data_IF_452633851487
#
_entry.id   IF_452633851487
#
_cell.length_a   1.000
_cell.length_b   1.000
_cell.length_c   1.000
_cell.angle_alpha   90.00
_cell.angle_beta   90.00
_cell.angle_gamma   90.00
#
_symmetry.space_group_name_H-M   'P 1'
#
loop_
_entity.id
_entity.type
_entity.pdbx_description
1 polymer ?
#
# COMPACT_ATOMS: atom_id res chain seq x y z
N UNK A 1 -17.92 23.74 -0.46
CA UNK A 1 -16.42 24.11 -1.14
C UNK A 1 -16.29 24.89 0.56
N UNK A 2 -15.62 24.15 1.48
CA UNK A 2 -15.03 24.14 2.85
C UNK A 2 -14.93 26.30 3.18
N UNK A 3 -15.30 27.40 3.72
CA UNK A 3 -15.06 28.80 3.28
C UNK A 3 -14.20 29.11 4.33
N UNK A 4 -13.15 30.06 4.34
CA UNK A 4 -12.90 30.82 5.24
C UNK A 4 -13.49 31.03 6.45
N UNK A 5 -14.41 31.37 6.70
CA UNK A 5 -15.68 31.28 7.69
C UNK A 5 -15.97 30.75 8.74
N UNK A 6 -16.01 29.06 8.02
CA UNK A 6 -16.07 28.37 8.07
C UNK A 6 -14.86 27.41 9.18
N UNK A 7 -14.41 27.95 8.82
CA UNK A 7 -12.53 27.93 9.79
C UNK A 7 -12.61 28.76 11.01
N UNK A 8 -12.98 29.92 10.28
CA UNK A 8 -13.39 30.99 11.88
C UNK A 8 -14.18 30.73 12.97
N UNK A 9 -15.23 29.67 12.43
CA UNK A 9 -16.05 29.33 13.02
C UNK A 9 -15.86 28.07 14.16
N UNK A 10 -14.82 27.49 13.17
CA UNK A 10 -14.26 26.24 14.30
C UNK A 10 -13.54 26.84 15.04
N UNK A 11 -12.75 27.68 14.78
CA UNK A 11 -11.32 28.41 15.66
C UNK A 11 -12.51 28.90 16.43
N UNK A 12 -13.25 29.45 16.50
CA UNK A 12 -13.92 29.93 17.85
C UNK A 12 -14.31 29.12 18.80
N UNK A 13 -15.03 27.90 18.11
CA UNK A 13 -15.29 26.62 19.03
C UNK A 13 -14.29 26.06 20.00
N UNK A 14 -13.16 25.82 19.32
CA UNK A 14 -12.01 25.54 19.90
C UNK A 14 -11.64 26.36 20.90
N UNK A 15 -11.19 27.67 20.46
CA UNK A 15 -11.14 28.77 21.78
C UNK A 15 -12.26 28.62 22.69
N UNK A 16 -13.06 28.22 22.44
CA UNK A 16 -14.33 28.60 23.79
C UNK A 16 -14.07 26.97 24.49
N UNK A 17 -13.95 26.08 23.85
CA UNK A 17 -13.54 24.47 24.60
C UNK A 17 -12.28 24.71 25.22
N UNK A 18 -11.60 25.53 24.95
CA UNK A 18 -10.08 25.56 25.72
C UNK A 18 -10.32 26.96 26.89
N UNK A 19 -11.22 27.27 26.77
CA UNK A 19 -11.23 28.64 28.00
C UNK A 19 -12.11 27.74 28.95
N UNK A 20 -13.29 27.01 28.36
CA UNK A 20 -14.04 26.12 29.71
C UNK A 20 -12.92 24.90 30.32
N UNK A 21 -11.91 24.11 29.55
CA UNK A 21 -11.06 24.10 30.27
C UNK A 21 -10.67 24.37 31.16
N UNK A 22 -10.16 25.19 30.81
CA UNK A 22 -8.82 26.82 31.75
C UNK A 22 -10.01 26.66 32.78
N UNK A 23 -10.88 26.89 32.52
CA UNK A 23 -12.38 27.40 33.85
C UNK A 23 -12.17 26.01 34.77
N UNK A 24 -12.37 25.02 33.99
CA UNK A 24 -12.49 23.71 34.70
C UNK A 24 -11.40 22.94 35.41
N UNK A 25 -10.16 23.27 34.91
CA UNK A 25 -8.93 23.33 35.60
C UNK A 25 -8.60 23.71 37.25
N UNK A 26 -9.23 25.66 36.96
CA UNK A 26 -9.35 26.16 38.04
C UNK A 26 -10.13 25.80 39.42
N UNK A 27 -11.07 25.29 38.44
CA UNK A 27 -12.31 25.03 39.68
C UNK A 27 -11.97 23.81 40.21
N UNK A 28 -11.26 22.96 39.67
CA UNK A 28 -10.51 21.48 40.28
C UNK A 28 -9.30 22.14 41.39
N UNK A 29 -8.35 23.33 40.96
CA UNK A 29 -7.59 23.47 41.90
C UNK A 29 -8.12 24.41 43.26
N UNK A 30 -9.06 24.74 42.98
CA UNK A 30 -10.36 25.46 43.66
C UNK A 30 -10.92 24.51 45.01
N UNK A 31 -11.15 23.73 44.15
CA UNK A 31 -11.79 22.40 45.25
C UNK A 31 -10.47 21.37 45.70
N UNK A 32 -9.59 21.08 45.19
CA UNK A 32 -8.75 20.74 45.72
C UNK A 32 -7.87 21.40 47.05
N UNK A 33 -7.58 22.47 46.88
CA UNK A 33 -7.18 23.80 48.15
C UNK A 33 -8.08 23.82 49.26
N UNK A 34 -9.72 23.74 49.00
CA UNK A 34 -10.95 23.42 50.28
C UNK A 34 -10.68 22.24 51.19
N UNK A 35 -10.43 21.19 50.15
CA UNK A 35 -10.48 19.68 50.57
C UNK A 35 -9.14 19.73 51.42
N UNK A 36 -7.93 20.52 51.05
CA UNK A 36 -6.87 20.26 52.00
C UNK A 36 -7.37 20.23 53.50
N UNK A 37 -8.02 21.69 54.19
CA UNK A 37 -8.59 21.01 55.16
C UNK A 37 -8.98 19.98 55.77
N UNK A 38 -9.15 19.08 55.09
CA UNK A 38 -9.47 17.68 55.40
C UNK A 38 -9.33 16.55 55.58
N UNK A 39 -7.99 16.15 56.08
CA UNK A 39 -7.51 14.85 55.36
C UNK A 39 -8.66 13.95 54.92
N UNK A 40 -9.86 13.60 55.93
CA UNK A 40 -11.30 12.73 55.34
C UNK A 40 -11.84 12.89 53.57
N UNK A 41 -12.10 14.12 53.31
CA UNK A 41 -12.15 14.68 52.28
C UNK A 41 -11.24 14.23 51.14
N UNK A 42 -9.68 14.13 51.48
CA UNK A 42 -8.90 13.96 50.43
C UNK A 42 -8.90 12.51 50.49
N UNK A 43 -8.85 11.59 51.71
CA UNK A 43 -9.07 9.90 51.27
C UNK A 43 -10.65 10.02 50.37
N UNK A 44 -11.59 10.21 50.71
CA UNK A 44 -12.94 9.79 50.23
C UNK A 44 -12.29 10.54 48.52
N UNK A 45 -12.25 11.70 48.46
CA UNK A 45 -11.53 12.02 46.73
C UNK A 45 -10.78 11.05 46.08
N UNK A 46 -10.26 10.29 46.75
CA UNK A 46 -8.76 9.61 46.12
C UNK A 46 -10.26 8.54 45.12
N UNK A 47 -10.89 7.84 46.61
CA UNK A 47 -12.02 6.65 45.78
C UNK A 47 -13.18 7.09 45.00
N UNK A 48 -13.58 8.57 45.09
CA UNK A 48 -14.29 9.29 44.24
C UNK A 48 -14.15 10.43 43.40
N UNK A 49 -14.70 9.94 42.00
CA UNK A 49 -14.49 11.18 41.22
C UNK A 49 -15.02 11.91 41.12
N UNK A 50 -14.53 13.15 41.82
CA UNK A 50 -15.24 14.67 42.10
C UNK A 50 -16.04 15.02 41.12
N UNK A 51 -17.16 15.89 41.65
CA UNK A 51 -17.95 16.46 40.44
C UNK A 51 -17.03 17.55 39.10
N UNK A 52 -15.85 18.31 39.87
CA UNK A 52 -14.81 19.08 39.09
C UNK A 52 -13.95 18.30 38.28
N UNK A 53 -13.58 16.97 38.62
CA UNK A 53 -12.84 16.38 37.57
C UNK A 53 -13.52 15.60 36.65
N UNK A 54 -14.68 15.62 37.05
CA UNK A 54 -15.82 14.98 36.07
C UNK A 54 -15.81 15.49 34.70
N UNK A 55 -16.67 16.84 34.99
CA UNK A 55 -16.30 18.25 34.10
C UNK A 55 -14.98 18.47 33.62
N UNK A 56 -13.84 18.45 34.49
CA UNK A 56 -12.65 18.09 33.50
C UNK A 56 -12.60 17.09 32.80
N UNK A 57 -12.76 16.06 32.93
CA UNK A 57 -12.71 14.87 31.90
C UNK A 57 -14.05 15.24 29.96
N UNK A 58 -14.80 15.71 31.09
CA UNK A 58 -15.69 15.91 29.88
C UNK A 58 -15.70 17.22 28.90
N UNK A 59 -15.26 18.15 29.17
CA UNK A 59 -14.58 19.14 28.48
C UNK A 59 -13.15 18.71 27.83
N UNK A 60 -12.21 17.68 28.37
CA UNK A 60 -11.40 17.30 27.62
C UNK A 60 -11.28 16.21 26.66
N UNK A 61 -12.89 15.56 26.91
CA UNK A 61 -12.89 14.56 26.06
C UNK A 61 -13.57 15.40 24.72
N UNK A 62 -14.53 16.33 25.01
CA UNK A 62 -15.25 17.31 23.90
C UNK A 62 -14.46 17.98 23.33
N UNK A 63 -13.07 18.65 23.84
CA UNK A 63 -12.26 19.30 23.39
C UNK A 63 -11.56 18.13 22.37
N UNK A 64 -11.12 16.64 22.28
CA UNK A 64 -10.26 16.21 21.80
C UNK A 64 -11.52 15.31 20.11
N UNK A 65 -12.34 15.32 20.85
CA UNK A 65 -13.73 15.13 19.41
C UNK A 65 -13.47 16.30 18.28
N UNK A 66 -13.55 17.60 19.27
CA UNK A 66 -13.42 18.77 18.59
C UNK A 66 -12.24 18.99 17.55
N UNK A 67 -11.42 18.52 18.21
CA UNK A 67 -9.76 18.99 17.53
C UNK A 67 -9.58 17.97 16.76
N UNK A 68 -10.31 16.62 16.71
CA UNK A 68 -10.03 15.42 15.69
C UNK A 68 -10.74 16.06 14.16
N UNK A 69 -12.58 16.46 14.47
CA UNK A 69 -12.86 16.91 13.55
C UNK A 69 -12.16 17.89 12.76
N UNK A 70 -12.18 19.37 13.49
CA UNK A 70 -11.00 20.50 12.63
C UNK A 70 -9.94 20.03 12.12
N UNK A 71 -9.28 18.65 12.44
CA UNK A 71 -8.08 18.48 12.04
C UNK A 71 -8.37 17.84 10.32
N UNK A 72 -9.45 16.98 10.97
CA UNK A 72 -10.18 16.75 9.60
C UNK A 72 -10.57 17.34 8.56
N UNK A 73 -11.39 18.70 8.74
CA UNK A 73 -11.98 19.34 8.03
C UNK A 73 -10.61 20.58 7.14
N UNK A 74 -9.88 20.89 8.39
CA UNK A 74 -8.64 21.67 7.87
C UNK A 74 -7.71 20.96 7.27
N UNK A 75 -7.42 19.55 7.00
CA UNK A 75 -6.93 19.08 5.82
C UNK A 75 -7.50 19.08 4.58
N UNK A 76 -8.96 18.58 4.70
CA UNK A 76 -9.73 18.77 3.56
C UNK A 76 -9.73 20.25 2.74
N UNK A 77 -9.98 21.07 3.73
CA UNK A 77 -9.50 22.83 3.16
C UNK A 77 -8.45 22.90 2.42
N UNK A 78 -7.13 22.37 3.21
CA UNK A 78 -5.66 22.53 2.45
C UNK A 78 -5.64 21.79 1.45
N UNK A 79 -6.23 20.51 1.26
CA UNK A 79 -6.12 20.02 0.05
C UNK A 79 -6.99 20.80 -1.00
N UNK A 80 -7.81 20.83 -1.05
CA UNK A 80 -8.83 21.42 -2.23
C UNK A 80 -8.62 22.97 -2.31
N UNK A 81 -8.04 23.66 -0.94
CA UNK A 81 -7.26 25.12 -1.64
C UNK A 81 -6.29 25.17 -2.43
N UNK A 82 -5.24 24.01 -1.60
CA UNK A 82 -3.78 24.58 -2.43
C UNK A 82 -4.31 23.82 -4.03
N UNK A 83 -4.81 22.77 -4.04
CA UNK A 83 -5.01 22.02 -5.66
C UNK A 83 -5.74 23.69 -6.62
N UNK A 84 -6.85 24.56 -6.06
CA UNK A 84 -7.12 25.15 -6.52
C UNK A 84 -6.03 26.34 -7.14
N UNK A 85 -5.52 26.97 -6.02
CA UNK A 85 -4.21 27.53 -6.07
C UNK A 85 -3.44 26.91 -7.05
N UNK A 86 -3.19 25.98 -7.11
CA UNK A 86 -2.13 25.28 -8.41
C UNK A 86 -2.75 25.23 -9.67
N UNK A 87 -3.76 25.16 -10.24
CA UNK A 87 -4.80 25.06 -10.95
C UNK A 87 -5.19 26.43 -11.60
N UNK A 88 -5.29 27.55 -10.58
CA UNK A 88 -5.34 28.88 -11.48
C UNK A 88 -3.85 29.48 -11.64
N UNK A 89 -2.46 28.83 -11.13
CA UNK A 89 -1.39 29.57 -11.41
C UNK A 89 -0.71 29.03 -13.16
N UNK A 90 0.17 29.35 -13.33
CA UNK A 90 0.58 29.05 -15.03
C UNK A 90 1.39 27.92 -14.40
N UNK A 91 1.75 27.04 -13.79
CA UNK A 91 2.01 25.97 -13.13
C UNK A 91 0.82 24.64 -13.42
N UNK A 92 -0.35 24.91 -13.46
CA UNK A 92 -1.55 24.35 -13.24
C UNK A 92 -1.61 23.14 -14.72
N UNK A 93 -1.06 23.45 -15.91
CA UNK A 93 -0.80 22.40 -16.93
C UNK A 93 0.35 21.29 -16.67
N UNK A 94 1.41 21.73 -16.19
CA UNK A 94 2.79 21.15 -15.44
C UNK A 94 1.92 20.09 -14.39
N UNK A 95 1.45 20.57 -13.36
CA UNK A 95 0.71 20.04 -12.66
C UNK A 95 -0.22 18.93 -12.90
N UNK A 96 -0.93 18.91 -13.77
CA UNK A 96 -1.81 18.15 -14.43
C UNK A 96 -0.74 17.00 -15.33
N UNK A 97 -0.20 17.25 -16.06
CA UNK A 97 0.93 16.60 -16.69
C UNK A 97 1.62 15.46 -15.81
N UNK A 98 2.75 16.42 -14.65
CA UNK A 98 3.14 15.67 -13.64
C UNK A 98 2.12 14.01 -13.20
N UNK A 99 1.16 14.99 -12.58
CA UNK A 99 -0.41 13.84 -12.20
C UNK A 99 -0.59 12.80 -13.07
N UNK A 100 -0.72 12.95 -14.03
CA UNK A 100 -0.63 11.93 -15.09
C UNK A 100 -0.09 10.85 -14.95
N UNK A 101 1.70 11.55 -15.13
CA UNK A 101 2.59 10.94 -15.32
C UNK A 101 3.12 9.93 -13.65
N UNK A 102 2.91 10.08 -12.92
CA UNK A 102 2.90 9.40 -11.82
C UNK A 102 1.66 8.63 -11.28
N UNK A 103 0.48 8.70 -11.80
CA UNK A 103 -0.70 7.84 -11.87
C UNK A 103 -0.20 6.54 -12.89
N UNK A 104 0.48 7.23 -13.99
CA UNK A 104 1.17 6.03 -14.98
C UNK A 104 2.28 4.98 -14.25
N UNK A 105 2.95 5.57 -13.89
CA UNK A 105 4.86 5.09 -12.97
C UNK A 105 3.57 4.56 -11.64
N UNK A 106 2.54 4.81 -10.95
CA UNK A 106 2.14 4.07 -9.70
C UNK A 106 1.65 2.48 -10.65
N UNK A 107 1.05 3.23 -11.95
CA UNK A 107 0.03 1.55 -12.21
C UNK A 107 1.09 0.50 -12.66
N UNK A 108 2.33 1.06 -13.20
CA UNK A 108 3.16 0.38 -13.42
C UNK A 108 4.19 -0.27 -12.95
N UNK A 109 4.32 0.43 -11.41
CA UNK A 109 5.06 -0.17 -10.32
C UNK A 109 3.88 -1.18 -9.45
N UNK A 110 2.78 -1.11 -9.71
CA UNK A 110 2.03 -2.44 -8.78
C UNK A 110 2.11 -3.24 -9.67
N UNK A 111 1.85 -2.99 -10.80
CA UNK A 111 1.94 -4.28 -11.87
C UNK A 111 2.78 -5.43 -11.97
N UNK A 112 4.39 -4.69 -12.20
CA UNK A 112 5.13 -4.90 -11.97
C UNK A 112 5.64 -5.57 -10.47
N UNK A 113 5.08 -5.35 -9.28
CA UNK A 113 5.19 -5.77 -8.04
C UNK A 113 4.17 -7.17 -8.19
N UNK A 114 3.15 -6.87 -8.89
CA UNK A 114 2.55 -8.05 -8.85
C UNK A 114 3.05 -9.29 -9.55
N UNK A 115 3.19 -8.93 -10.47
CA UNK A 115 4.09 -9.94 -11.39
C UNK A 115 5.24 -10.21 -10.86
N UNK A 116 6.08 -9.95 -10.16
CA UNK A 116 7.39 -10.39 -9.23
C UNK A 116 6.65 -11.07 -8.19
N UNK A 117 5.48 -11.20 -7.25
CA UNK A 117 5.22 -11.90 -6.20
C UNK A 117 4.29 -12.96 -7.18
N UNK A 118 4.17 -13.12 -7.99
CA UNK A 118 3.58 -14.42 -8.32
C UNK A 118 4.87 -15.29 -9.06
N UNK A 119 5.79 -14.62 -9.72
CA UNK A 119 7.26 -15.36 -9.69
C UNK A 119 7.66 -16.09 -9.07
N UNK A 120 7.82 -15.20 -7.34
CA UNK A 120 8.51 -15.52 -6.32
C UNK A 120 7.31 -16.81 -5.84
N UNK A 121 6.10 -16.72 -5.84
CA UNK A 121 4.93 -17.60 -5.19
C UNK A 121 5.04 -19.18 -6.67
N UNK A 122 5.28 -19.07 -7.91
CA UNK A 122 5.63 -20.12 -8.58
C UNK A 122 6.85 -20.70 -8.61
N UNK A 123 8.37 -20.04 -7.93
CA UNK A 123 9.32 -20.40 -7.67
C UNK A 123 9.36 -21.51 -6.12
N UNK A 124 8.66 -20.94 -5.18
CA UNK A 124 8.32 -21.36 -3.97
C UNK A 124 7.61 -23.28 -4.25
N UNK A 125 6.25 -23.24 -4.75
CA UNK A 125 5.89 -24.10 -5.19
C UNK A 125 6.31 -24.97 -6.20
N UNK A 126 7.06 -24.97 -7.06
CA UNK A 126 8.31 -25.51 -7.79
C UNK A 126 9.77 -25.97 -6.50
N UNK A 127 9.89 -25.38 -6.27
CA UNK A 127 11.27 -25.87 -5.69
C UNK A 127 10.39 -27.00 -4.19
N UNK A 128 9.25 -26.92 -3.94
CA UNK A 128 8.05 -28.03 -3.22
C UNK A 128 8.04 -28.76 -4.49
N UNK A 129 7.21 -28.86 -5.19
CA UNK A 129 7.07 -30.23 -6.23
C UNK A 129 8.32 -30.65 -6.33
N UNK A 130 9.81 -29.98 -6.62
CA UNK A 130 11.13 -30.79 -6.96
C UNK A 130 11.40 -31.12 -5.43
N UNK A 131 11.40 -31.39 -4.42
CA UNK A 131 11.63 -32.00 -3.43
C UNK A 131 11.45 -33.16 -2.64
N UNK A 132 9.30 -33.32 -3.28
CA UNK A 132 8.49 -33.75 -3.14
C UNK A 132 8.93 -35.07 -4.07
N UNK A 133 9.40 -34.67 -5.42
CA UNK A 133 9.61 -35.47 -6.39
C UNK A 133 11.04 -36.59 -6.07
N UNK A 134 11.87 -35.50 -5.53
CA UNK A 134 13.01 -36.36 -4.84
C UNK A 134 12.88 -37.36 -4.30
N UNK A 135 12.39 -37.12 -3.21
CA UNK A 135 11.76 -37.84 -1.94
C UNK A 135 10.61 -38.92 -2.37
N UNK A 136 10.06 -39.34 -3.61
CA UNK A 136 9.38 -39.52 -3.93
C UNK A 136 9.85 -41.44 -4.80
N UNK A 137 9.72 -42.50 -4.32
CA UNK A 137 9.83 -43.49 -4.95
C UNK A 137 9.69 -43.43 -6.14
N UNK A 138 10.41 -44.11 -7.34
CA UNK A 138 10.47 -44.42 -8.86
C UNK A 138 9.10 -44.67 -9.57
N UNK A 139 8.47 -45.84 -8.16
CA UNK A 139 7.53 -46.66 -8.68
C UNK A 139 5.97 -45.76 -7.87
N UNK A 140 6.20 -45.09 -7.63
CA UNK A 140 4.96 -44.03 -6.83
C UNK A 140 4.64 -42.70 -8.08
N UNK A 141 5.70 -42.72 -8.68
CA UNK A 141 5.81 -41.47 -9.59
C UNK A 141 5.37 -41.91 -11.07
N UNK A 142 5.28 -43.21 -10.79
CA UNK A 142 4.88 -44.41 -12.33
C UNK A 142 3.83 -44.57 -12.19
N UNK A 143 2.88 -45.12 -10.96
CA UNK A 143 1.71 -44.83 -11.20
C UNK A 143 0.62 -43.93 -11.32
N UNK A 144 1.48 -42.73 -10.69
CA UNK A 144 0.94 -41.02 -11.04
C UNK A 144 1.05 -40.36 -12.49
N UNK A 145 1.65 -41.22 -13.24
CA UNK A 145 1.36 -40.55 -14.73
C UNK A 145 0.81 -42.10 -15.72
N UNK A 146 1.10 -42.80 -15.66
CA UNK A 146 0.06 -44.22 -16.13
C UNK A 146 -1.15 -44.71 -15.76
N UNK A 147 -1.44 -44.07 -14.82
CA UNK A 147 -2.96 -44.25 -14.40
C UNK A 147 -4.04 -43.00 -14.83
N UNK A 148 -2.89 -41.67 -15.66
CA UNK A 148 -3.95 -40.53 -16.25
C UNK A 148 -3.58 -40.01 -17.18
N UNK A 149 -3.74 -40.71 -18.42
CA UNK A 149 -3.48 -40.17 -20.14
C UNK A 149 -3.49 -38.57 -20.27
N UNK A 150 -2.19 -37.86 -19.58
CA UNK A 150 -2.39 -36.42 -20.79
C UNK A 150 -3.16 -35.28 -20.64
N UNK A 151 -4.53 -35.88 -20.59
CA UNK A 151 -5.42 -34.82 -20.67
C UNK A 151 -6.25 -34.26 -19.90
N UNK A 152 -6.41 -35.16 -18.38
CA UNK A 152 -7.16 -35.20 -17.01
C UNK A 152 -6.35 -34.13 -15.93
N UNK A 153 -5.58 -33.50 -16.48
CA UNK A 153 -4.30 -32.67 -15.50
C UNK A 153 -5.24 -31.72 -14.88
N UNK A 154 -6.46 -31.75 -14.52
CA UNK A 154 -7.18 -30.90 -13.95
C UNK A 154 -7.71 -30.83 -12.58
N UNK A 155 -8.15 -32.63 -12.86
CA UNK A 155 -9.36 -33.09 -12.05
C UNK A 155 -9.30 -34.13 -10.92
N UNK A 156 -7.95 -34.64 -11.44
CA UNK A 156 -8.35 -36.57 -9.98
C UNK A 156 -6.80 -36.81 -9.93
N UNK A 157 -5.80 -36.18 -9.05
CA UNK A 157 -4.92 -36.50 -8.48
C UNK A 157 -4.66 -36.53 -7.02
N UNK A 158 -5.14 -37.51 -6.10
CA UNK A 158 -5.46 -36.73 -5.01
C UNK A 158 -4.58 -37.75 -3.99
N UNK A 159 -3.90 -38.65 -4.39
CA UNK A 159 -3.32 -40.10 -3.33
C UNK A 159 -1.47 -39.84 -3.56
N UNK A 160 -1.18 -38.64 -3.44
CA UNK A 160 0.34 -38.80 -3.27
C UNK A 160 0.87 -36.86 -2.88
N UNK A 161 1.88 -36.65 -2.05
CA UNK A 161 2.36 -35.27 -1.43
C UNK A 161 2.91 -34.69 -2.78
N UNK A 162 3.53 -35.78 -3.58
CA UNK A 162 4.58 -34.65 -4.86
C UNK A 162 3.39 -34.73 -6.33
N UNK A 163 2.39 -35.80 -6.17
CA UNK A 163 1.12 -35.00 -6.99
C UNK A 163 0.92 -33.50 -6.59
N UNK A 164 0.42 -33.52 -5.34
CA UNK A 164 -0.15 -32.38 -5.06
C UNK A 164 0.24 -30.91 -5.25
N UNK A 165 1.67 -31.18 -5.07
CA UNK A 165 3.01 -29.91 -5.15
C UNK A 165 3.32 -29.73 -6.33
N UNK A 166 3.23 -30.75 -6.87
CA UNK A 166 3.00 -30.56 -8.69
C UNK A 166 1.88 -29.60 -9.21
N UNK A 167 0.98 -29.87 -8.94
CA UNK A 167 -0.35 -29.50 -9.27
C UNK A 167 -0.29 -28.12 -8.70
N UNK A 168 0.27 -27.66 -7.94
CA UNK A 168 0.54 -26.07 -7.09
C UNK A 168 1.37 -25.54 -7.71
N UNK A 169 2.57 -26.10 -8.57
CA UNK A 169 3.40 -25.38 -8.60
C UNK A 169 2.66 -24.88 -10.39
N UNK A 170 2.30 -26.26 -10.92
CA UNK A 170 1.42 -25.75 -12.30
C UNK A 170 0.20 -24.75 -11.79
N UNK A 171 -0.78 -24.76 -11.10
CA UNK A 171 -1.19 -23.85 -10.88
C UNK A 171 -0.39 -22.75 -10.82
N UNK A 172 0.68 -21.71 -10.21
CA UNK A 172 0.86 -20.97 -10.10
C UNK A 172 1.74 -20.00 -10.96
N UNK A 173 2.35 -21.54 -11.89
CA UNK A 173 2.92 -21.01 -13.34
C UNK A 173 2.15 -20.58 -14.13
N UNK A 174 1.06 -21.53 -14.08
CA UNK A 174 -0.11 -21.13 -15.02
C UNK A 174 -0.85 -19.90 -14.27
N UNK A 175 -1.01 -19.32 -12.88
CA UNK A 175 -1.34 -18.24 -13.21
C UNK A 175 -0.32 -17.15 -13.16
N UNK A 176 0.85 -16.96 -13.68
CA UNK A 176 1.95 -15.91 -13.72
C UNK A 176 2.27 -15.94 -15.01
N UNK A 177 1.52 -16.85 -15.89
CA UNK A 177 1.64 -17.00 -17.16
C UNK A 177 0.15 -15.96 -17.65
N UNK A 178 -1.07 -16.46 -17.08
CA UNK A 178 -1.92 -15.52 -17.13
C UNK A 178 -1.86 -14.28 -17.00
N UNK A 179 -1.17 -13.41 -16.16
CA UNK A 179 -0.86 -12.81 -15.60
C UNK A 179 -0.17 -11.65 -15.98
N UNK A 180 1.02 -12.37 -17.01
CA UNK A 180 1.99 -12.07 -17.73
C UNK A 180 0.90 -11.41 -18.97
N UNK A 181 0.86 -9.91 -18.98
CA UNK A 181 0.03 -9.05 -20.60
C UNK A 181 0.99 -9.49 -21.68
N UNK A 182 -0.02 -9.17 -22.80
CA UNK A 182 0.94 -8.84 -24.12
C UNK A 182 1.80 -7.90 -23.44
N UNK A 183 2.48 -7.57 -23.19
CA UNK A 183 3.83 -6.59 -22.01
C UNK A 183 3.69 -5.27 -23.33
N UNK A 184 3.51 -6.05 -25.34
CA UNK A 184 2.99 -5.02 -25.81
C UNK A 184 2.75 -3.34 -25.91
N UNK A 185 1.70 -3.49 -25.12
CA UNK A 185 1.13 -2.46 -24.74
C UNK A 185 1.31 -0.74 -24.49
N UNK A 186 2.46 -1.15 -23.36
CA UNK A 186 2.44 0.40 -23.11
C UNK A 186 4.23 0.53 -23.17
N UNK A 187 4.94 0.72 -24.60
CA UNK A 187 5.92 1.05 -24.69
C UNK A 187 5.68 2.47 -24.63
N UNK A 188 6.09 3.31 -23.49
CA UNK A 188 6.46 4.19 -23.06
C UNK A 188 7.31 5.36 -23.46
N UNK A 189 7.63 6.64 -24.02
CA UNK A 189 8.78 7.39 -25.01
C UNK A 189 9.60 7.75 -23.61
N UNK A 190 9.20 7.72 -22.47
CA UNK A 190 10.39 8.41 -21.37
C UNK A 190 11.15 7.20 -20.85
N UNK A 191 11.18 6.07 -21.27
CA UNK A 191 12.16 4.95 -20.37
C UNK A 191 13.47 5.12 -20.99
N UNK A 192 14.56 5.10 -20.29
CA UNK A 192 16.01 4.83 -20.91
C UNK A 192 16.19 3.61 -21.97
N UNK A 193 16.65 4.03 -22.85
CA UNK A 193 16.65 2.62 -23.85
C UNK A 193 17.25 1.29 -23.67
N UNK A 194 17.82 0.99 -22.16
CA UNK A 194 18.47 -0.04 -21.45
C UNK A 194 16.91 -0.98 -21.00
N UNK A 195 16.19 0.36 -20.51
CA UNK A 195 15.25 -0.37 -19.90
C UNK A 195 13.94 -0.86 -20.91
N UNK A 196 13.86 -0.11 -22.29
CA UNK A 196 13.04 -0.51 -23.31
C UNK A 196 13.32 -1.63 -23.70
N UNK A 197 14.34 -2.02 -23.66
CA UNK A 197 15.42 -3.39 -24.02
C UNK A 197 15.12 -4.53 -23.20
N UNK A 198 15.09 -4.14 -22.42
CA UNK A 198 14.35 -5.53 -21.14
C UNK A 198 13.26 -5.95 -21.23
N UNK A 199 12.43 -4.47 -21.44
CA UNK A 199 11.05 -4.95 -21.46
C UNK A 199 10.31 -5.61 -22.65
N UNK A 200 11.24 -5.05 -23.33
CA UNK A 200 11.11 -5.75 -25.21
C UNK A 200 11.69 -7.35 -24.91
N UNK A 201 12.60 -7.42 -24.39
CA UNK A 201 13.39 -9.11 -24.13
C UNK A 201 11.97 -9.64 -23.10
N UNK A 202 11.34 -9.42 -22.40
CA UNK A 202 10.17 -9.61 -21.69
C UNK A 202 9.06 -9.76 -22.45
N UNK A 203 9.08 -8.91 -23.43
CA UNK A 203 7.47 -9.14 -23.97
C UNK A 203 7.75 -9.75 -25.46
N UNK A 204 8.46 -9.42 -26.30
CA UNK A 204 9.10 -9.68 -28.00
C UNK A 204 9.47 -11.16 -27.88
N UNK A 205 9.72 -11.97 -27.16
CA UNK A 205 9.98 -13.40 -26.96
C UNK A 205 8.66 -13.92 -26.95
N UNK A 206 8.16 -14.33 -27.88
CA UNK A 206 6.47 -14.80 -28.35
C UNK A 206 5.92 -16.38 -27.69
N UNK A 207 6.79 -16.43 -26.63
CA UNK A 207 6.34 -17.70 -25.62
C UNK A 207 7.41 -17.30 -24.91
N UNK A 208 6.74 -16.79 -23.76
CA UNK A 208 7.47 -17.46 -22.55
C UNK A 208 6.31 -18.45 -22.46
N UNK A 209 6.23 -19.71 -22.85
CA UNK A 209 5.54 -20.72 -23.03
C UNK A 209 6.43 -21.02 -21.74
N UNK A 210 5.90 -20.84 -20.21
CA UNK A 210 6.01 -21.22 -19.00
C UNK A 210 5.99 -22.58 -18.88
N UNK A 211 4.37 -22.63 -19.49
CA UNK A 211 3.95 -24.18 -19.80
C UNK A 211 4.86 -25.18 -20.21
N UNK A 212 5.11 -25.20 -21.27
CA UNK A 212 6.66 -25.81 -22.11
C UNK A 212 7.54 -26.18 -21.10
N UNK A 213 8.20 -25.33 -20.46
CA UNK A 213 8.84 -25.94 -19.47
C UNK A 213 8.41 -26.98 -18.55
N UNK A 214 7.61 -27.47 -18.33
CA UNK A 214 6.68 -28.67 -17.85
C UNK A 214 6.35 -29.75 -18.99
N UNK A 215 7.58 -30.41 -20.06
CA UNK A 215 6.78 -31.41 -20.73
C UNK A 215 7.15 -32.53 -20.22
N UNK A 216 6.55 -33.22 -19.14
CA UNK A 216 6.62 -34.64 -18.40
C UNK A 216 6.23 -35.36 -18.89
N UNK A 217 6.42 -35.69 -20.82
CA UNK A 217 5.97 -36.87 -21.30
C UNK A 217 6.91 -38.12 -20.62
N UNK A 218 8.02 -38.36 -19.91
CA UNK A 218 8.50 -39.18 -19.11
C UNK A 218 9.20 -39.09 -18.02
N UNK A 219 8.59 -40.23 -17.06
CA UNK A 219 8.81 -40.43 -16.04
C UNK A 219 9.80 -40.38 -15.16
N UNK A 220 10.97 -41.06 -15.47
CA UNK A 220 12.44 -40.66 -15.28
C UNK A 220 12.93 -39.19 -14.48
N UNK A 221 11.94 -37.74 -14.96
CA UNK A 221 12.62 -36.75 -15.29
C UNK A 221 11.96 -36.11 -14.91
N UNK A 222 10.88 -36.23 -14.14
CA UNK A 222 10.15 -34.54 -13.18
C UNK A 222 10.96 -34.41 -12.45
N UNK A 223 11.75 -34.56 -11.20
CA UNK A 223 12.67 -33.80 -10.70
C UNK A 223 13.35 -32.72 -11.33
N UNK A 224 13.99 -33.72 -12.66
CA UNK A 224 15.05 -32.23 -13.76
C UNK A 224 14.16 -31.57 -14.32
N UNK A 225 13.22 -31.52 -14.41
CA UNK A 225 11.70 -31.19 -15.56
C UNK A 225 11.92 -29.49 -14.27
N UNK A 226 11.39 -30.23 -13.10
CA UNK A 226 11.44 -29.03 -12.22
C UNK A 226 12.86 -28.06 -11.93
N UNK A 227 13.92 -29.09 -11.79
CA UNK A 227 14.81 -28.32 -12.21
C UNK A 227 15.00 -27.24 -12.96
N UNK A 228 14.91 -27.73 -14.10
CA UNK A 228 14.69 -27.04 -15.49
C UNK A 228 14.37 -25.69 -15.19
N UNK A 229 12.62 -26.17 -14.99
CA UNK A 229 11.92 -24.70 -14.57
C UNK A 229 12.69 -23.94 -13.74
N UNK A 230 12.99 -24.45 -12.64
CA UNK A 230 13.41 -23.75 -11.75
C UNK A 230 14.41 -22.57 -12.03
N UNK A 231 15.24 -23.03 -13.08
CA UNK A 231 16.54 -22.05 -13.41
C UNK A 231 15.97 -21.11 -14.48
N UNK A 232 15.22 -21.83 -15.22
CA UNK A 232 14.40 -20.80 -16.17
C UNK A 232 13.47 -19.86 -15.72
N UNK A 233 13.07 -19.84 -14.65
CA UNK A 233 11.71 -18.63 -13.59
C UNK A 233 12.73 -18.23 -12.76
N UNK A 234 14.19 -18.81 -12.61
CA UNK A 234 15.33 -17.93 -11.51
C UNK A 234 15.69 -16.55 -12.60
N UNK A 235 16.07 -17.04 -14.13
CA UNK A 235 16.32 -15.67 -14.80
C UNK A 235 15.18 -15.18 -14.78
N UNK A 236 13.99 -15.43 -14.78
CA UNK A 236 13.13 -14.32 -14.99
C UNK A 236 12.43 -13.60 -14.05
N UNK A 237 13.06 -13.99 -12.94
CA UNK A 237 12.68 -13.53 -11.68
C UNK A 237 13.92 -12.80 -11.52
N UNK A 238 15.11 -12.62 -11.94
CA UNK A 238 15.89 -11.86 -12.26
C UNK A 238 15.73 -10.51 -12.86
N UNK A 239 15.21 -10.82 -13.87
CA UNK A 239 14.89 -9.65 -14.91
C UNK A 239 13.27 -9.01 -14.62
N UNK A 240 12.12 -9.73 -14.23
CA UNK A 240 11.50 -8.92 -13.21
C UNK A 240 11.80 -8.65 -12.05
N UNK A 241 12.27 -8.61 -11.37
CA UNK A 241 13.24 -7.81 -10.07
C UNK A 241 13.76 -6.66 -11.02
N UNK A 242 14.72 -6.23 -11.80
CA UNK A 242 15.31 -5.64 -12.68
C UNK A 242 14.32 -4.56 -13.14
N UNK A 243 13.30 -4.64 -13.65
CA UNK A 243 11.82 -4.16 -14.33
C UNK A 243 11.14 -3.48 -13.19
N UNK A 244 11.17 -4.43 -11.76
CA UNK A 244 10.43 -3.39 -10.47
C UNK A 244 11.36 -2.44 -9.96
N UNK A 245 12.85 -2.86 -9.64
CA UNK A 245 13.60 -1.71 -9.34
C UNK A 245 13.64 -0.61 -10.16
N UNK A 246 13.46 -0.40 -11.29
CA UNK A 246 13.64 0.96 -12.31
C UNK A 246 11.59 1.24 -12.33
N UNK A 247 11.20 0.72 -12.39
CA UNK A 247 9.25 1.24 -11.82
C UNK A 247 9.69 1.79 -10.76
N UNK A 248 10.42 1.07 -9.86
CA UNK A 248 9.84 1.96 -8.22
C UNK A 248 11.00 2.97 -8.25
N UNK A 249 12.08 2.98 -8.89
CA UNK A 249 12.81 4.53 -9.16
C UNK A 249 12.01 5.58 -9.85
N UNK A 250 11.51 5.62 -11.00
CA UNK A 250 10.83 5.96 -11.69
C UNK A 250 9.21 6.45 -10.71
N UNK A 251 8.51 5.97 -10.17
CA UNK A 251 7.57 6.00 -9.07
C UNK A 251 8.05 7.30 -8.14
N UNK A 252 9.17 6.73 -7.42
CA UNK A 252 9.85 7.45 -6.36
C UNK A 252 9.96 9.18 -6.88
N UNK A 253 10.77 9.05 -8.17
CA UNK A 253 11.34 10.02 -8.66
C UNK A 253 10.32 11.30 -9.08
N UNK A 254 9.00 10.45 -9.50
CA UNK A 254 7.45 11.30 -10.57
C UNK A 254 7.07 11.69 -8.79
N UNK A 255 6.73 10.87 -7.49
CA UNK A 255 6.44 11.25 -6.14
C UNK A 255 6.96 12.78 -5.51
N UNK A 256 8.53 12.59 -6.10
CA UNK A 256 9.53 13.39 -5.33
C UNK A 256 9.09 15.20 -6.32
N UNK A 257 9.09 15.02 -7.48
CA UNK A 257 8.72 15.96 -8.25
C UNK A 257 7.31 16.54 -7.71
N UNK A 258 6.00 15.87 -7.59
CA UNK A 258 5.18 16.62 -7.60
C UNK A 258 4.88 17.14 -6.33
N UNK A 259 5.88 15.93 -4.93
CA UNK A 259 5.96 16.86 -3.46
C UNK A 259 6.27 18.38 -3.55
N UNK A 260 7.60 18.16 -4.41
CA UNK A 260 8.29 19.49 -4.82
C UNK A 260 6.89 20.52 -5.58
N UNK A 261 6.48 20.89 -6.54
CA UNK A 261 5.50 21.07 -7.03
C UNK A 261 4.59 21.94 -5.77
N UNK A 262 4.06 20.90 -4.94
CA UNK A 262 2.82 21.26 -4.10
C UNK A 262 3.11 21.84 -3.34
N UNK A 263 4.58 21.25 -2.77
CA UNK A 263 5.09 22.28 -1.33
C UNK A 263 4.65 23.85 -1.15
N UNK A 264 5.06 24.56 -1.70
CA UNK A 264 5.00 26.04 -1.72
C UNK A 264 3.62 26.47 -1.60
N UNK A 265 2.62 25.75 -2.34
CA UNK A 265 1.25 26.00 -1.97
C UNK A 265 0.45 25.83 -1.18
N UNK A 266 0.95 24.14 -0.58
CA UNK A 266 0.61 23.40 0.67
C UNK A 266 1.20 24.81 2.11
N UNK A 267 1.97 25.36 1.77
CA UNK A 267 2.56 25.80 2.72
C UNK A 267 1.99 27.18 3.15
N UNK A 268 1.55 28.03 1.68
CA UNK A 268 0.68 29.15 1.63
C UNK A 268 -0.32 29.13 1.97
N UNK A 269 -1.24 27.89 1.70
CA UNK A 269 -2.63 27.70 2.39
C UNK A 269 -2.82 27.31 4.00
N UNK A 270 -1.20 26.87 4.11
CA UNK A 270 -1.34 26.32 5.81
C UNK A 270 -1.31 27.80 6.67
N UNK A 271 -0.73 28.66 5.95
CA UNK A 271 -0.79 29.97 6.78
C UNK A 271 -1.76 30.54 7.13
N UNK A 272 -2.73 29.90 6.56
CA UNK A 272 -4.45 30.36 6.81
C UNK A 272 -4.93 29.89 7.41
N UNK A 273 -4.45 28.89 8.00
CA UNK A 273 -5.05 27.91 9.16
C UNK A 273 -4.94 28.68 10.43
N UNK A 274 -5.85 29.17 10.94
CA UNK A 274 -6.33 29.54 12.54
C UNK A 274 -4.65 28.65 13.57
N UNK A 275 -3.95 29.38 14.38
CA UNK A 275 -2.94 28.80 15.23
C UNK A 275 -3.34 27.53 15.97
N UNK A 276 -4.65 28.02 16.73
CA UNK A 276 -5.45 27.01 17.81
C UNK A 276 -5.71 25.80 17.00
N UNK A 277 -5.50 25.90 15.30
CA UNK A 277 -6.04 24.67 14.57
C UNK A 277 -5.43 24.17 13.84
N UNK A 278 -3.71 24.31 13.83
CA UNK A 278 -2.55 23.88 12.80
C UNK A 278 -2.48 22.58 13.32
N UNK A 279 -2.16 21.86 12.22
CA UNK A 279 -1.02 20.50 12.56
C UNK A 279 -0.21 20.24 11.58
N UNK A 280 0.31 19.00 11.65
CA UNK A 280 1.33 19.02 10.42
C UNK A 280 1.52 19.00 9.11
N UNK A 281 2.10 19.54 8.63
CA UNK A 281 1.90 19.66 7.45
C UNK A 281 2.18 18.47 6.05
N UNK A 282 1.01 18.68 5.45
CA UNK A 282 0.81 17.32 4.66
C UNK A 282 1.44 16.95 3.76
N UNK A 283 2.39 15.82 3.66
CA UNK A 283 3.36 15.19 2.76
C UNK A 283 2.88 15.54 1.10
N UNK A 284 2.07 15.17 0.85
CA UNK A 284 1.50 15.66 -0.53
C UNK A 284 -0.40 15.40 -0.52
N UNK A 285 -0.68 15.98 -1.64
CA UNK A 285 -1.84 16.51 -1.62
C UNK A 285 -2.70 15.12 -2.16
N UNK A 286 -2.21 14.02 -2.99
CA UNK A 286 -2.85 13.16 -3.66
C UNK A 286 -3.14 12.05 -2.38
N UNK A 287 -2.14 11.62 -1.70
CA UNK A 287 -2.71 10.54 -0.30
C UNK A 287 -3.95 10.97 0.44
N UNK A 288 -4.64 12.39 0.36
CA UNK A 288 -5.42 12.76 1.02
C UNK A 288 -6.61 12.70 0.17
N UNK A 289 -6.70 12.90 -0.67
CA UNK A 289 -8.02 12.94 -1.80
C UNK A 289 -8.21 11.12 -2.25
N UNK A 290 -7.74 10.04 -1.70
CA UNK A 290 -7.98 8.95 -1.65
C UNK A 290 -8.64 8.30 -0.61
N UNK A 291 -9.17 8.80 0.53
CA UNK A 291 -10.07 8.35 1.52
C UNK A 291 -11.42 9.30 1.52
N UNK A 292 -11.69 8.80 0.36
CA UNK A 292 -13.23 8.98 0.20
C UNK A 292 -14.10 7.33 -0.10
#
# INVERSE_FOLDING_TARGET
MITTTELEELSSQVENANSARALAVKGLVKETRERQSSLWALFIGLFIKTPAQKKLNECELHLNQLLAKCRDISLQYVVMSSLQEIMNSPDGELYQHQVTCWKEAQIKYKESGRLLKLAENAREKLKTARNDCNSASSLELLDMFTTNKVVSVFSAMDTSSASSSLKKAMSALKQLADEMPDLKSSIDVCLPDDTLDLIVDLTLNPAIDILSWFNVSKLDNAEEQCSKALKKLQKLLGQLGEVHDLRTKEYQSQLETLKTTEKPYIRKVMRRIPENMKFKEPEYLQTIGLRT
#
